data_IF_577558571620
#
_entry.id   IF_577558571620
#
_cell.length_a   1.000
_cell.length_b   1.000
_cell.length_c   1.000
_cell.angle_alpha   90.00
_cell.angle_beta   90.00
_cell.angle_gamma   90.00
#
_symmetry.space_group_name_H-M   'P 1'
#
loop_
_entity.id
_entity.type
_entity.pdbx_description
1 polymer ?
#
# COMPACT_ATOMS: atom_id res chain seq x y z
N UNK A 1 -29.45 5.66 15.08
CA UNK A 1 -27.92 5.77 15.94
C UNK A 1 -27.48 7.08 16.10
N UNK A 2 -27.81 7.55 14.45
CA UNK A 2 -27.63 8.90 14.78
C UNK A 2 -28.16 9.60 15.72
N UNK A 3 -29.50 9.56 15.47
CA UNK A 3 -30.02 10.66 16.51
C UNK A 3 -30.33 10.56 17.93
N UNK A 4 -29.60 9.58 18.49
CA UNK A 4 -29.41 9.25 19.59
C UNK A 4 -28.00 9.54 20.10
N UNK A 5 -26.91 9.33 19.31
CA UNK A 5 -25.44 10.06 19.18
C UNK A 5 -25.40 11.21 19.16
N UNK A 6 -26.40 12.13 18.46
CA UNK A 6 -26.54 14.03 18.60
C UNK A 6 -27.16 14.32 19.68
N UNK A 7 -28.19 13.49 20.14
CA UNK A 7 -28.76 13.72 21.19
C UNK A 7 -27.56 13.88 22.56
N UNK A 8 -27.14 12.69 22.95
CA UNK A 8 -26.00 12.44 23.50
C UNK A 8 -25.07 13.45 23.67
N UNK A 9 -24.31 13.95 22.54
CA UNK A 9 -23.61 14.75 22.04
C UNK A 9 -24.48 16.71 22.81
N UNK A 10 -25.35 16.62 22.60
CA UNK A 10 -25.68 17.61 22.97
C UNK A 10 -26.00 17.71 24.45
N UNK A 11 -26.26 16.85 25.28
CA UNK A 11 -25.86 16.53 26.60
C UNK A 11 -24.75 17.04 27.01
N UNK A 12 -23.96 16.94 26.59
CA UNK A 12 -22.12 17.07 26.11
C UNK A 12 -21.74 18.37 25.83
N UNK A 13 -22.97 19.39 25.31
CA UNK A 13 -22.44 20.91 25.28
C UNK A 13 -22.70 21.58 26.09
N UNK A 14 -24.01 21.17 27.42
CA UNK A 14 -23.83 21.62 28.52
C UNK A 14 -22.28 21.44 29.64
N UNK A 15 -21.44 20.86 29.21
CA UNK A 15 -20.68 20.60 30.34
C UNK A 15 -19.70 21.91 30.02
N UNK A 16 -18.87 22.60 31.41
CA UNK A 16 -18.25 23.35 31.73
C UNK A 16 -16.95 23.35 31.31
N UNK A 17 -16.41 21.91 32.46
CA UNK A 17 -15.00 21.25 32.85
C UNK A 17 -15.00 19.84 31.71
N UNK A 18 -13.35 19.55 31.16
CA UNK A 18 -13.15 18.48 30.41
C UNK A 18 -13.54 17.24 31.36
N UNK A 19 -13.38 17.30 32.88
CA UNK A 19 -13.88 15.94 33.72
C UNK A 19 -15.06 16.02 33.82
N UNK A 20 -16.31 17.05 33.63
CA UNK A 20 -17.28 16.35 33.51
C UNK A 20 -17.80 16.32 32.26
N UNK A 21 -16.88 16.83 31.36
CA UNK A 21 -17.42 16.35 29.87
C UNK A 21 -17.09 15.05 29.53
N UNK A 22 -15.77 14.19 30.02
CA UNK A 22 -15.64 12.86 30.49
C UNK A 22 -16.15 11.76 30.50
N UNK A 23 -16.72 12.46 31.68
CA UNK A 23 -18.01 11.96 32.50
C UNK A 23 -19.02 11.50 31.70
N UNK A 24 -19.92 12.67 31.45
CA UNK A 24 -20.93 12.62 30.10
C UNK A 24 -21.14 12.09 29.43
N UNK A 25 -20.21 12.10 28.57
CA UNK A 25 -19.62 11.48 27.57
C UNK A 25 -19.32 9.56 27.32
N UNK A 26 -18.79 9.54 28.68
CA UNK A 26 -18.42 8.01 28.72
C UNK A 26 -20.42 7.46 29.59
N UNK A 27 -20.81 8.27 30.23
CA UNK A 27 -21.97 7.34 30.48
C UNK A 27 -23.30 7.99 29.48
N UNK A 28 -23.20 8.73 28.94
CA UNK A 28 -24.65 8.79 27.47
C UNK A 28 -23.90 8.58 26.17
N UNK A 29 -22.59 8.60 25.68
CA UNK A 29 -22.06 8.81 23.87
C UNK A 29 -21.34 6.85 24.02
N UNK A 30 -20.80 6.84 25.03
CA UNK A 30 -20.01 5.65 24.87
C UNK A 30 -21.07 4.28 24.84
N UNK A 31 -21.90 4.06 25.40
CA UNK A 31 -22.87 2.84 25.44
C UNK A 31 -23.51 2.82 24.23
N UNK A 32 -23.78 3.83 23.50
CA UNK A 32 -23.99 4.00 22.22
C UNK A 32 -23.23 3.30 21.01
N UNK A 33 -21.76 3.60 21.13
CA UNK A 33 -20.45 3.19 20.87
C UNK A 33 -20.51 1.70 20.83
N UNK A 34 -20.91 1.52 22.20
CA UNK A 34 -20.64 -0.01 22.35
C UNK A 34 -21.65 -0.72 21.82
N UNK A 35 -22.68 -0.29 21.71
CA UNK A 35 -23.98 -1.16 21.39
C UNK A 35 -23.93 -1.21 19.49
N UNK A 36 -23.07 -0.02 19.32
CA UNK A 36 -22.84 0.04 17.63
C UNK A 36 -21.76 -1.04 17.03
N UNK A 37 -20.66 -1.39 17.90
CA UNK A 37 -19.57 -1.75 17.62
C UNK A 37 -19.84 -3.72 18.18
N UNK A 38 -20.66 -4.15 18.65
CA UNK A 38 -21.36 -5.21 19.40
C UNK A 38 -22.10 -5.43 18.60
N UNK A 39 -22.99 -5.31 17.21
CA UNK A 39 -23.47 -5.35 16.27
C UNK A 39 -23.16 -6.76 15.71
N UNK A 40 -23.76 -7.62 15.40
CA UNK A 40 -23.82 -8.78 14.12
C UNK A 40 -23.43 -8.16 13.14
N UNK A 41 -21.86 -8.61 12.63
CA UNK A 41 -21.39 -8.78 11.06
C UNK A 41 -23.05 -9.31 10.24
N UNK A 42 -23.22 -8.57 9.16
CA UNK A 42 -23.65 -8.64 8.03
C UNK A 42 -23.19 -9.75 6.93
N UNK A 43 -22.33 -9.70 6.77
CA UNK A 43 -21.57 -10.40 6.21
C UNK A 43 -20.04 -10.64 6.17
N UNK A 44 -19.49 -11.62 6.46
CA UNK A 44 -17.83 -11.64 6.77
C UNK A 44 -17.24 -11.20 5.71
N UNK A 45 -16.13 -10.27 6.12
CA UNK A 45 -14.80 -9.67 5.05
C UNK A 45 -14.60 -10.58 4.49
N UNK A 46 -14.29 -10.05 3.57
CA UNK A 46 -13.50 -11.06 1.81
C UNK A 46 -12.87 -9.95 0.93
N UNK A 47 -12.02 -10.08 0.14
CA UNK A 47 -11.91 -9.17 -0.88
C UNK A 47 -12.18 -8.48 -1.54
N UNK A 48 -13.19 -8.81 -2.19
CA UNK A 48 -14.31 -8.35 -2.93
C UNK A 48 -15.64 -7.63 -2.20
N UNK A 49 -15.28 -7.60 -1.19
CA UNK A 49 -16.39 -7.10 -0.40
C UNK A 49 -15.77 -5.65 0.79
N UNK A 50 -16.39 -4.58 0.13
CA UNK A 50 -15.97 -3.46 1.04
C UNK A 50 -16.59 -3.45 2.70
N UNK A 51 -15.54 -2.97 3.29
CA UNK A 51 -15.80 -3.28 5.18
C UNK A 51 -17.01 -2.67 5.29
N UNK A 52 -17.26 -1.71 4.58
CA UNK A 52 -18.85 -1.04 4.75
C UNK A 52 -19.99 -2.11 4.28
N UNK A 53 -20.22 -2.87 3.57
CA UNK A 53 -21.00 -3.88 3.43
C UNK A 53 -21.03 -4.91 4.67
N UNK A 54 -19.78 -5.31 5.32
CA UNK A 54 -19.75 -5.85 6.51
C UNK A 54 -20.36 -5.94 7.78
N UNK A 55 -20.65 -4.41 7.86
CA UNK A 55 -21.14 -3.54 9.28
C UNK A 55 -21.88 -2.26 8.71
N UNK A 56 -23.24 -2.44 8.08
CA UNK A 56 -23.89 -0.98 7.35
C UNK A 56 -23.83 -0.41 8.78
N UNK A 57 -24.37 -0.68 9.50
CA UNK A 57 -25.05 -0.01 11.03
C UNK A 57 -23.74 0.86 11.35
N UNK A 58 -22.17 0.70 11.30
CA UNK A 58 -21.26 1.21 11.53
C UNK A 58 -20.93 1.85 10.68
N UNK A 59 -21.23 1.77 9.09
CA UNK A 59 -20.86 2.32 8.55
C UNK A 59 -21.39 3.44 8.40
N UNK A 60 -22.76 3.56 8.72
CA UNK A 60 -24.02 4.54 8.78
C UNK A 60 -23.41 5.70 10.00
N UNK A 61 -22.34 5.17 10.78
CA UNK A 61 -22.51 6.03 11.72
C UNK A 61 -21.13 6.54 12.01
N UNK A 62 -20.04 5.40 11.31
CA UNK A 62 -19.41 6.76 10.55
C UNK A 62 -19.18 8.11 9.20
N UNK A 63 -20.12 7.37 9.22
CA UNK A 63 -20.89 8.98 7.90
C UNK A 63 -21.63 9.79 8.64
N UNK A 64 -22.64 9.67 9.29
CA UNK A 64 -23.19 10.31 10.44
C UNK A 64 -22.28 11.78 10.95
N UNK A 65 -21.03 10.73 11.76
CA UNK A 65 -19.88 11.29 11.94
C UNK A 65 -19.24 12.41 10.92
N UNK A 66 -18.96 11.77 10.28
CA UNK A 66 -18.28 12.59 9.25
C UNK A 66 -19.24 13.87 8.33
N UNK A 67 -20.17 13.62 8.34
CA UNK A 67 -21.10 14.54 7.49
C UNK A 67 -22.10 15.32 8.65
N UNK A 68 -22.90 14.96 9.29
CA UNK A 68 -24.30 14.92 9.84
C UNK A 68 -24.07 15.20 11.78
N UNK A 69 -23.17 15.39 12.29
CA UNK A 69 -23.45 15.21 13.85
C UNK A 69 -22.23 16.48 13.71
N UNK A 70 -21.39 17.20 13.31
CA UNK A 70 -20.90 18.87 13.46
C UNK A 70 -21.87 19.68 14.42
N UNK A 71 -20.86 20.83 14.77
CA UNK A 71 -21.78 21.53 15.55
C UNK A 71 -22.78 22.47 14.28
N UNK A 72 -22.79 22.62 13.07
CA UNK A 72 -23.45 22.61 11.99
C UNK A 72 -24.64 21.91 11.08
N UNK A 73 -25.38 21.50 11.07
CA UNK A 73 -25.73 20.36 10.09
C UNK A 73 -24.98 20.46 7.96
N UNK A 74 -24.21 19.51 8.10
CA UNK A 74 -23.44 19.55 6.87
C UNK A 74 -21.79 19.66 7.08
N UNK A 75 -21.63 19.91 8.33
CA UNK A 75 -20.26 19.98 9.02
C UNK A 75 -19.27 18.31 9.21
N UNK A 76 -18.36 17.99 9.09
CA UNK A 76 -17.80 16.92 9.88
C UNK A 76 -17.35 17.19 11.41
N UNK A 77 -17.99 16.18 12.01
CA UNK A 77 -17.54 16.04 13.66
C UNK A 77 -16.42 16.24 13.68
N UNK A 78 -16.13 17.38 14.88
CA UNK A 78 -14.83 17.84 15.20
C UNK A 78 -14.19 17.01 16.01
N UNK A 79 -12.86 17.39 15.98
CA UNK A 79 -11.76 17.00 16.39
C UNK A 79 -11.49 15.72 18.05
N UNK A 80 -12.33 17.38 18.19
CA UNK A 80 -12.36 16.56 20.19
C UNK A 80 -13.04 15.70 20.53
N UNK A 81 -14.85 15.51 19.42
CA UNK A 81 -15.37 14.75 19.30
C UNK A 81 -14.61 12.86 19.15
N UNK A 82 -13.86 13.10 18.26
CA UNK A 82 -13.25 12.28 17.73
C UNK A 82 -12.14 11.79 18.16
N UNK A 83 -11.42 12.24 19.18
CA UNK A 83 -10.35 11.99 20.48
C UNK A 83 -10.93 11.44 21.18
N UNK A 84 -12.35 11.30 21.88
CA UNK A 84 -13.09 11.06 22.48
C UNK A 84 -13.70 9.62 21.99
N UNK A 85 -14.18 9.32 20.70
CA UNK A 85 -14.02 8.39 20.29
C UNK A 85 -13.19 7.11 20.08
N UNK A 86 -12.12 7.22 19.77
CA UNK A 86 -11.03 6.66 19.59
C UNK A 86 -10.52 6.49 21.56
N UNK A 87 -10.97 7.42 22.18
CA UNK A 87 -10.50 6.90 23.99
C UNK A 87 -11.53 5.71 24.18
N UNK A 88 -13.26 6.05 23.95
CA UNK A 88 -13.96 5.18 24.37
C UNK A 88 -13.77 3.99 23.79
N UNK A 89 -13.64 3.52 22.22
CA UNK A 89 -13.01 2.52 21.53
C UNK A 89 -12.32 1.48 22.09
N UNK A 90 -10.55 2.33 22.36
CA UNK A 90 -9.79 1.75 23.07
C UNK A 90 -9.80 1.20 23.81
N UNK A 91 -11.02 1.99 25.25
CA UNK A 91 -11.56 1.05 26.78
C UNK A 91 -12.25 0.13 26.37
N UNK A 92 -12.89 0.04 25.22
CA UNK A 92 -13.56 -0.73 25.10
C UNK A 92 -13.29 -2.25 25.01
N UNK A 93 -12.34 -1.92 24.10
CA UNK A 93 -10.74 -3.00 23.06
C UNK A 93 -10.54 -3.67 24.22
N UNK A 94 -10.01 -2.85 25.01
CA UNK A 94 -9.00 -3.24 26.69
C UNK A 94 -9.83 -4.61 27.37
N UNK A 95 -11.10 -3.27 27.73
CA UNK A 95 -11.72 -4.02 28.42
C UNK A 95 -12.50 -5.95 27.87
N UNK A 96 -12.47 -5.88 26.54
CA UNK A 96 -13.30 -7.11 25.98
C UNK A 96 -11.74 -8.26 25.78
N UNK A 97 -10.61 -7.67 25.43
CA UNK A 97 -9.88 -8.41 25.86
C UNK A 97 -9.22 -9.00 27.41
N UNK A 98 -9.52 -8.42 28.35
CA UNK A 98 -9.41 -8.69 29.83
C UNK A 98 -10.59 -9.62 30.12
N UNK A 99 -11.86 -9.80 29.40
CA UNK A 99 -12.86 -10.49 29.26
C UNK A 99 -13.29 -12.21 29.13
N UNK A 100 -11.72 -12.08 28.36
CA UNK A 100 -11.61 -13.11 27.16
C UNK A 100 -11.29 -14.14 28.11
N UNK A 101 -10.60 -13.75 29.16
CA UNK A 101 -9.78 -15.10 29.94
C UNK A 101 -10.96 -15.81 31.15
N UNK A 102 -11.72 -15.26 31.05
CA UNK A 102 -13.35 -15.90 31.79
C UNK A 102 -14.49 -16.61 31.02
N UNK A 103 -15.00 -15.95 29.86
CA UNK A 103 -16.47 -16.63 29.27
C UNK A 103 -15.99 -16.69 28.07
N UNK A 104 -16.56 -17.53 26.94
CA UNK A 104 -16.92 -18.22 25.72
C UNK A 104 -18.32 -17.86 24.72
N UNK A 105 -19.12 -17.01 25.65
CA UNK A 105 -20.69 -16.64 25.47
C UNK A 105 -21.36 -15.23 24.57
N UNK A 106 -19.81 -14.38 24.45
CA UNK A 106 -20.36 -12.98 23.91
C UNK A 106 -20.01 -13.17 22.54
N UNK A 107 -20.45 -11.91 21.48
CA UNK A 107 -20.42 -11.34 20.39
C UNK A 107 -18.51 -11.68 19.77
N UNK A 108 -18.48 -12.31 19.17
CA UNK A 108 -16.86 -12.71 18.85
C UNK A 108 -16.08 -11.74 18.58
N UNK A 109 -15.07 -11.46 19.62
CA UNK A 109 -13.57 -10.54 19.21
C UNK A 109 -13.28 -9.94 17.81
N UNK A 110 -13.30 -11.43 16.77
CA UNK A 110 -13.37 -11.14 15.58
C UNK A 110 -14.79 -9.62 14.88
N UNK A 111 -16.06 -10.26 15.43
CA UNK A 111 -17.01 -8.85 15.09
C UNK A 111 -16.56 -7.64 15.77
N UNK A 112 -16.18 -7.30 16.71
CA UNK A 112 -16.05 -6.52 17.55
C UNK A 112 -14.41 -5.56 16.48
N UNK A 113 -13.55 -6.55 16.55
CA UNK A 113 -12.49 -5.93 15.57
C UNK A 113 -12.94 -5.42 14.02
N UNK A 114 -13.99 -6.38 13.09
CA UNK A 114 -14.24 -5.90 12.13
C UNK A 114 -15.26 -4.68 11.99
N UNK A 115 -15.55 -4.25 13.28
CA UNK A 115 -16.62 -3.03 13.61
C UNK A 115 -15.82 -2.12 13.79
N UNK A 116 -14.65 -2.42 14.79
CA UNK A 116 -13.84 -1.06 15.08
C UNK A 116 -13.09 -0.73 13.40
N UNK A 117 -12.51 -1.23 12.61
CA UNK A 117 -11.97 -1.28 11.57
C UNK A 117 -12.82 -0.31 10.67
N UNK A 118 -13.94 -0.96 10.59
CA UNK A 118 -15.22 -0.15 9.61
C UNK A 118 -15.42 1.63 10.07
N UNK A 119 -15.28 1.41 11.76
CA UNK A 119 -15.50 2.78 12.03
C UNK A 119 -14.71 3.96 12.14
N UNK A 120 -12.95 3.21 12.07
CA UNK A 120 -11.71 3.98 12.02
C UNK A 120 -11.23 3.88 10.69
N UNK A 121 -11.68 3.29 10.03
CA UNK A 121 -10.75 2.58 8.35
C UNK A 121 -10.70 4.10 7.78
N UNK A 122 -11.27 5.40 7.80
CA UNK A 122 -11.21 6.46 6.80
C UNK A 122 -10.53 7.72 7.62
N UNK A 123 -9.93 7.74 8.44
CA UNK A 123 -9.84 8.68 10.14
C UNK A 123 -8.33 8.60 10.01
N UNK A 124 -7.41 9.59 9.96
CA UNK A 124 -5.98 9.72 10.21
C UNK A 124 -6.01 10.67 11.25
N UNK A 125 -4.81 10.95 11.99
CA UNK A 125 -4.94 12.08 12.98
C UNK A 125 -5.33 13.23 12.39
N UNK A 126 -5.74 14.07 13.02
CA UNK A 126 -5.87 15.31 13.40
C UNK A 126 -4.65 16.36 13.22
N UNK A 127 -4.47 17.48 12.61
CA UNK A 127 -3.54 18.41 12.47
C UNK A 127 -3.96 19.25 13.60
N UNK A 128 -2.96 19.81 14.37
CA UNK A 128 -2.85 19.85 16.09
C UNK A 128 -3.19 21.22 15.77
N UNK A 129 -2.64 22.16 14.60
CA UNK A 129 -2.06 23.38 14.42
C UNK A 129 -3.72 23.87 14.00
N UNK A 130 -4.73 23.27 13.38
CA UNK A 130 -5.89 23.52 13.07
C UNK A 130 -7.06 22.92 13.41
N UNK A 131 -6.70 22.08 14.41
CA UNK A 131 -7.94 21.76 15.49
C UNK A 131 -9.39 22.18 15.30
N UNK A 132 -10.20 21.54 14.83
CA UNK A 132 -11.85 21.60 14.92
C UNK A 132 -12.03 21.42 16.34
N UNK A 133 -12.84 22.37 17.08
CA UNK A 133 -12.76 21.68 18.27
C UNK A 133 -14.17 22.33 18.59
N UNK A 134 -15.40 21.39 18.87
CA UNK A 134 -16.71 21.75 19.33
C UNK A 134 -17.05 22.50 20.57
N UNK A 135 -16.27 22.01 21.16
CA UNK A 135 -16.07 22.18 23.26
C UNK A 135 -15.11 23.45 23.15
N UNK A 136 -15.23 24.76 22.92
CA UNK A 136 -14.23 26.00 22.86
C UNK A 136 -13.97 26.15 24.62
N UNK A 137 -14.36 25.26 25.38
CA UNK A 137 -14.04 26.28 26.72
C UNK A 137 -12.70 24.89 27.03
N UNK A 138 -12.41 24.04 25.79
CA UNK A 138 -10.86 23.10 26.32
C UNK A 138 -10.11 23.75 26.16
N UNK A 139 -10.19 25.05 25.02
CA UNK A 139 -8.96 25.93 24.98
C UNK A 139 -8.43 26.74 26.49
N UNK A 140 -9.70 27.39 26.79
CA UNK A 140 -9.46 28.11 28.23
C UNK A 140 -9.35 27.60 29.48
N UNK A 141 -9.84 26.61 29.31
CA UNK A 141 -8.72 24.88 30.57
C UNK A 141 -7.89 24.69 30.26
N UNK A 142 -7.18 24.50 28.96
CA UNK A 142 -5.63 24.36 28.97
C UNK A 142 -4.79 25.74 29.06
N UNK A 143 -5.69 26.80 29.05
CA UNK A 143 -4.70 27.94 29.00
C UNK A 143 -4.65 27.95 30.67
N UNK A 144 -5.45 27.96 31.35
CA UNK A 144 -5.94 27.87 32.79
C UNK A 144 -5.08 26.83 33.61
N UNK A 145 -4.73 25.72 32.81
CA UNK A 145 -3.85 24.74 33.66
C UNK A 145 -2.49 24.89 33.38
N UNK A 146 -2.05 25.41 32.37
CA UNK A 146 -0.71 25.93 32.02
C UNK A 146 -0.09 27.10 32.55
N UNK A 147 -1.16 28.13 32.68
CA UNK A 147 -1.17 29.09 33.69
C UNK A 147 -0.69 28.78 34.94
N UNK A 148 -1.45 27.82 35.62
CA UNK A 148 -1.51 27.26 36.97
C UNK A 148 0.04 26.96 37.58
N UNK A 149 0.59 27.39 38.56
CA UNK A 149 1.50 27.05 39.77
C UNK A 149 2.23 25.45 39.79
N UNK A 150 1.04 24.60 40.05
CA UNK A 150 1.53 23.23 39.65
C UNK A 150 2.24 23.14 38.37
N UNK A 151 1.65 23.45 37.42
CA UNK A 151 1.92 22.87 36.27
C UNK A 151 3.54 23.75 35.89
N UNK A 152 3.28 24.94 36.23
CA UNK A 152 4.89 25.79 35.89
C UNK A 152 5.84 25.30 37.08
N UNK A 153 5.14 25.15 37.89
CA UNK A 153 6.85 24.11 38.52
C UNK A 153 7.07 22.73 38.60
N UNK A 154 5.89 21.79 37.53
CA UNK A 154 5.80 20.23 37.06
C UNK A 154 7.76 19.84 36.35
N UNK A 155 8.32 19.53 36.27
CA UNK A 155 8.84 18.61 35.58
C UNK A 155 8.56 18.47 33.98
N UNK A 156 9.63 17.90 33.12
CA UNK A 156 9.25 17.85 32.22
C UNK A 156 8.76 16.30 32.01
N UNK A 157 9.08 15.67 32.92
CA UNK A 157 8.46 14.33 33.22
C UNK A 157 6.93 14.50 33.55
N UNK A 158 6.57 15.09 34.55
CA UNK A 158 5.05 15.38 34.91
C UNK A 158 4.63 15.77 34.36
N UNK A 159 4.56 16.99 33.20
CA UNK A 159 4.04 17.69 32.36
C UNK A 159 4.06 16.16 30.56
N UNK A 160 4.71 15.66 30.58
CA UNK A 160 4.61 14.47 29.53
C UNK A 160 3.40 13.49 30.09
N UNK A 161 3.35 13.15 31.07
CA UNK A 161 2.47 12.48 32.02
C UNK A 161 0.90 13.29 32.03
N UNK A 162 0.43 14.47 31.80
CA UNK A 162 -0.26 15.24 32.25
C UNK A 162 -0.93 15.00 30.49
N UNK A 163 0.27 15.09 29.91
CA UNK A 163 -0.70 15.04 28.03
C UNK A 163 -0.87 13.99 27.86
N UNK A 164 -0.37 12.71 28.32
CA UNK A 164 -1.17 11.43 28.05
C UNK A 164 -2.14 10.91 28.98
N UNK A 165 -2.15 11.62 30.51
CA UNK A 165 -3.89 11.38 31.10
C UNK A 165 -4.76 11.75 31.00
N UNK A 166 -5.73 10.54 30.56
CA UNK A 166 -7.01 10.71 30.01
C UNK A 166 -7.93 11.89 30.85
N UNK A 167 -7.60 12.00 31.80
CA UNK A 167 -8.68 13.01 32.91
C UNK A 167 -8.19 14.38 32.97
N UNK A 168 -6.81 14.54 32.07
CA UNK A 168 -6.17 16.30 31.74
C UNK A 168 -6.79 16.31 30.81
N UNK A 169 -7.37 18.07 30.38
CA UNK A 169 -7.42 18.67 29.11
C UNK A 169 -6.11 18.68 28.11
N UNK A 170 -4.70 18.21 28.65
CA UNK A 170 -3.36 18.67 27.76
C UNK A 170 -3.83 17.22 26.55
N UNK A 171 -4.53 15.99 27.39
CA UNK A 171 -4.58 14.96 26.40
C UNK A 171 -4.98 15.83 24.96
N UNK A 172 -6.52 15.92 25.37
CA UNK A 172 -6.90 16.59 23.79
C UNK A 172 -5.55 17.06 22.81
N UNK A 173 -4.87 17.67 23.42
CA UNK A 173 -4.06 18.85 22.64
C UNK A 173 -2.88 17.98 22.43
N UNK A 174 -2.22 16.82 22.54
CA UNK A 174 -1.49 15.87 22.47
C UNK A 174 -1.15 15.00 21.33
N UNK A 175 -0.28 15.02 20.46
CA UNK A 175 -0.17 14.30 19.29
C UNK A 175 0.05 12.75 20.15
N UNK A 176 1.24 13.05 21.29
CA UNK A 176 1.59 11.57 22.06
C UNK A 176 0.10 10.96 22.03
N UNK A 177 -0.90 11.51 22.76
CA UNK A 177 -2.50 10.84 23.19
C UNK A 177 -2.64 10.55 22.47
N UNK A 178 -3.37 11.44 21.15
CA UNK A 178 -3.51 10.72 19.77
C UNK A 178 -3.25 9.35 19.31
N UNK A 179 -1.93 9.69 19.09
CA UNK A 179 -0.79 8.43 18.83
C UNK A 179 -1.10 7.06 19.59
N UNK A 180 -1.38 7.55 20.72
CA UNK A 180 -1.51 6.19 22.04
C UNK A 180 -3.07 5.59 21.92
N UNK A 181 -3.80 6.26 21.65
CA UNK A 181 -5.25 5.77 21.80
C UNK A 181 -5.64 5.65 20.22
N UNK A 182 -5.06 5.63 19.05
CA UNK A 182 -5.02 5.09 17.75
C UNK A 182 -3.97 3.78 17.61
N UNK A 183 -3.13 3.71 18.28
CA UNK A 183 -2.31 2.39 18.27
C UNK A 183 -2.92 1.38 19.01
N UNK A 184 -3.47 1.71 20.03
CA UNK A 184 -4.33 0.63 21.02
C UNK A 184 -5.42 -0.05 20.37
N UNK A 185 -5.78 0.66 19.05
CA UNK A 185 -7.02 0.02 18.72
C UNK A 185 -6.44 -0.38 17.60
N UNK A 186 -5.59 -0.49 16.81
CA UNK A 186 -5.16 -0.68 15.60
C UNK A 186 -4.37 -1.53 15.70
N UNK A 187 -3.37 -1.74 17.15
CA UNK A 187 -2.68 -3.22 17.32
C UNK A 187 -3.55 -4.15 17.70
N UNK A 188 -4.65 -3.66 18.11
CA UNK A 188 -5.79 -5.31 18.30
C UNK A 188 -6.53 -5.33 16.90
N UNK A 189 -6.63 -4.54 16.23
CA UNK A 189 -6.84 -5.27 14.71
C UNK A 189 -5.83 -5.77 14.02
N UNK A 190 -4.74 -5.18 14.36
CA UNK A 190 -3.21 -6.63 13.77
C UNK A 190 -3.63 -7.90 14.40
N UNK A 191 -3.11 -7.65 15.29
CA UNK A 191 -3.14 -8.81 16.14
C UNK A 191 -4.60 -9.79 16.09
N UNK A 192 -5.27 -9.31 15.35
CA UNK A 192 -6.94 -9.97 15.15
C UNK A 192 -7.50 -10.21 14.14
N UNK A 193 -6.51 -9.76 12.99
CA UNK A 193 -6.65 -9.70 11.37
C UNK A 193 -7.12 -10.78 10.91
N UNK A 194 -6.67 -12.20 11.47
CA UNK A 194 -6.37 -13.47 11.00
C UNK A 194 -7.93 -14.21 11.25
N UNK A 195 -8.26 -13.70 12.82
CA UNK A 195 -9.23 -14.43 13.53
C UNK A 195 -10.71 -13.28 12.46
N UNK A 196 -10.42 -12.03 12.19
CA UNK A 196 -11.80 -11.53 11.54
C UNK A 196 -11.81 -11.27 10.21
N UNK A 197 -11.00 -12.39 9.24
CA UNK A 197 -10.55 -12.09 7.91
C UNK A 197 -10.47 -10.77 7.60
N UNK A 198 -9.96 -10.33 7.87
CA UNK A 198 -9.61 -8.70 7.56
C UNK A 198 -8.20 -8.33 7.04
N UNK A 199 -7.17 -9.34 7.24
CA UNK A 199 -5.65 -9.20 6.81
C UNK A 199 -5.60 -8.21 5.74
N UNK A 200 -6.02 -8.77 4.15
CA UNK A 200 -6.28 -7.87 3.16
C UNK A 200 -6.79 -6.04 3.02
N UNK A 201 -7.61 -6.36 3.43
CA UNK A 201 -8.03 -4.79 4.17
C UNK A 201 -7.40 -3.89 5.10
N UNK A 202 -6.84 -4.88 5.88
CA UNK A 202 -5.93 -3.85 6.92
C UNK A 202 -4.75 -3.55 6.34
N UNK A 203 -4.04 -4.34 5.90
CA UNK A 203 -2.72 -4.68 4.68
C UNK A 203 -2.84 -3.36 3.77
N UNK A 204 -3.80 -3.18 3.11
CA UNK A 204 -3.92 -2.20 1.97
C UNK A 204 -3.95 -0.50 2.61
N UNK A 205 -4.22 -0.61 3.70
CA UNK A 205 -4.55 0.75 4.74
C UNK A 205 -3.36 0.91 5.53
N UNK A 206 -2.69 -0.51 5.99
CA UNK A 206 -1.59 -0.50 7.02
C UNK A 206 -0.08 0.31 6.58
N UNK A 207 0.30 0.50 5.57
CA UNK A 207 1.28 1.07 4.69
C UNK A 207 1.01 2.56 5.11
N UNK A 208 0.03 2.96 4.27
CA UNK A 208 -0.17 4.67 3.70
C UNK A 208 -0.56 5.70 5.24
N UNK A 209 -1.84 4.69 5.57
CA UNK A 209 -3.18 5.50 7.02
C UNK A 209 -2.16 5.07 8.52
N UNK A 210 -2.07 3.65 9.13
CA UNK A 210 -1.32 3.27 9.98
C UNK A 210 -0.14 3.56 10.54
N UNK A 211 0.85 3.22 9.79
CA UNK A 211 2.30 3.40 10.28
C UNK A 211 2.71 4.51 10.46
N UNK A 212 2.38 5.60 9.85
CA UNK A 212 3.11 6.99 10.40
C UNK A 212 2.26 7.49 11.58
N UNK A 213 1.39 6.86 12.15
CA UNK A 213 0.58 7.30 13.23
C UNK A 213 0.58 6.40 14.36
N UNK A 214 1.33 5.22 14.30
CA UNK A 214 1.64 4.27 15.74
C UNK A 214 2.95 4.74 16.59
N UNK A 215 2.40 4.93 17.59
CA UNK A 215 3.64 4.68 18.64
C UNK A 215 5.01 4.63 18.38
N UNK A 216 5.16 3.12 18.33
CA UNK A 216 5.90 2.35 17.84
C UNK A 216 6.18 1.55 16.30
N UNK A 217 6.41 2.02 15.42
CA UNK A 217 5.80 1.34 14.15
C UNK A 217 6.32 0.34 13.83
N UNK A 218 7.84 -0.18 14.25
CA UNK A 218 8.68 -1.33 14.38
C UNK A 218 7.93 -2.59 15.05
N UNK A 219 7.39 -2.46 15.84
CA UNK A 219 6.30 -3.54 16.47
C UNK A 219 5.89 -4.10 15.50
N UNK A 220 5.44 -3.75 14.15
CA UNK A 220 4.88 -4.49 13.26
C UNK A 220 5.87 -5.00 12.24
N UNK A 221 7.17 -5.37 12.05
CA UNK A 221 8.17 -5.42 11.30
C UNK A 221 7.89 -7.10 11.74
N UNK A 222 7.77 -7.58 12.37
CA UNK A 222 7.71 -9.43 12.78
C UNK A 222 5.90 -9.79 11.98
N UNK A 223 4.88 -9.17 11.79
CA UNK A 223 3.87 -9.30 11.59
C UNK A 223 4.15 -9.21 9.93
N UNK A 224 4.64 -7.81 9.46
CA UNK A 224 4.59 -7.96 8.12
C UNK A 224 5.27 -8.93 7.45
N UNK A 225 6.60 -9.76 8.06
CA UNK A 225 7.51 -10.10 7.95
C UNK A 225 6.83 -11.72 7.74
N UNK A 226 6.04 -12.17 8.81
CA UNK A 226 4.98 -13.25 8.42
C UNK A 226 3.52 -13.28 7.59
N UNK A 227 3.56 -12.03 7.47
CA UNK A 227 2.56 -11.79 6.27
C UNK A 227 3.12 -11.52 4.91
N UNK A 228 4.67 -11.19 4.19
CA UNK A 228 5.09 -11.52 3.64
C UNK A 228 5.15 -13.00 3.39
N UNK A 229 5.87 -13.74 3.73
CA UNK A 229 6.23 -15.07 3.89
C UNK A 229 4.63 -15.94 3.42
N UNK A 230 3.99 -15.51 3.49
CA UNK A 230 2.16 -16.25 3.52
C UNK A 230 2.05 -16.28 2.06
N UNK A 231 3.06 -15.56 0.95
CA UNK A 231 3.16 -15.31 -0.31
C UNK A 231 1.20 -14.72 -0.82
N UNK A 232 1.28 -14.92 -2.05
CA UNK A 232 -0.08 -14.47 -2.86
C UNK A 232 -0.51 -12.88 -2.72
N UNK A 233 -1.46 -12.62 -2.55
CA UNK A 233 -2.18 -11.07 -2.52
C UNK A 233 -1.48 -10.61 -1.24
N UNK A 234 -1.60 -11.29 0.35
CA UNK A 234 -0.86 -10.84 1.47
C UNK A 234 0.63 -10.63 1.34
N UNK A 235 1.39 -11.38 0.65
CA UNK A 235 2.73 -10.46 0.49
C UNK A 235 2.82 -9.24 -0.73
N UNK A 236 1.98 -9.09 -1.50
CA UNK A 236 2.26 -8.45 -2.15
C UNK A 236 1.90 -6.68 -1.21
N UNK A 237 0.60 -7.19 -0.18
CA UNK A 237 0.07 -5.83 0.20
C UNK A 237 0.90 -5.61 1.43
N UNK A 238 1.52 -6.21 2.10
CA UNK A 238 2.98 -6.38 3.35
C UNK A 238 4.22 -5.88 2.92
N UNK A 239 4.05 -5.72 1.61
CA UNK A 239 5.87 -5.37 1.28
C UNK A 239 5.67 -3.91 1.14
N UNK A 240 4.67 -3.15 0.60
CA UNK A 240 4.25 -1.68 0.73
C UNK A 240 4.82 -1.32 2.73
N UNK A 241 4.35 -1.56 3.74
CA UNK A 241 4.58 -1.55 5.11
C UNK A 241 6.17 -1.75 5.50
N UNK A 242 6.50 -3.16 4.80
CA UNK A 242 7.61 -3.44 4.88
C UNK A 242 8.99 -2.40 4.53
N UNK A 243 8.39 -2.00 3.29
CA UNK A 243 9.22 -1.07 2.83
C UNK A 243 9.34 0.64 3.16
N UNK A 244 8.18 0.88 3.78
CA UNK A 244 8.40 2.06 5.08
C UNK A 244 8.66 2.07 6.05
N UNK A 245 8.81 0.76 6.89
CA UNK A 245 9.37 0.71 7.59
C UNK A 245 10.96 0.57 7.76
N UNK A 246 11.50 0.22 6.33
CA UNK A 246 13.24 0.50 6.03
C UNK A 246 13.41 1.31 5.76
N UNK A 247 12.13 2.42 5.06
CA UNK A 247 12.99 3.98 4.40
C UNK A 247 12.94 5.04 5.82
N UNK A 248 11.52 4.83 6.73
CA UNK A 248 11.20 5.64 7.74
C UNK A 248 11.81 5.61 8.85
N UNK A 249 11.99 4.12 9.33
CA UNK A 249 12.14 3.88 10.75
C UNK A 249 13.87 3.07 10.64
N UNK A 250 14.35 2.98 9.77
CA UNK A 250 15.44 1.70 10.11
C UNK A 250 15.70 0.52 9.75
N UNK A 251 14.42 0.07 9.36
CA UNK A 251 14.35 -1.44 9.74
C UNK A 251 15.37 -2.10 8.49
N UNK A 252 16.30 -2.87 8.82
CA UNK A 252 17.13 -3.66 8.46
C UNK A 252 16.80 -4.84 7.42
N UNK A 253 16.10 -4.99 6.31
CA UNK A 253 15.26 -6.53 5.65
C UNK A 253 16.21 -7.29 4.93
N UNK A 254 17.04 -7.99 5.70
CA UNK A 254 17.65 -9.25 4.67
C UNK A 254 16.87 -9.79 3.55
N UNK A 255 17.48 -9.30 2.17
CA UNK A 255 17.14 -10.10 0.97
C UNK A 255 15.38 -9.36 0.77
N UNK A 256 15.39 -7.80 0.69
CA UNK A 256 14.40 -7.15 0.46
C UNK A 256 14.58 -7.41 -0.89
N UNK A 257 15.46 -7.54 -2.20
CA UNK A 257 15.32 -7.48 -3.56
C UNK A 257 14.68 -9.04 -3.57
N UNK A 258 14.90 -10.14 -2.95
CA UNK A 258 15.23 -11.27 -3.66
C UNK A 258 13.57 -11.71 -3.60
N UNK A 259 13.26 -10.90 -2.31
CA UNK A 259 11.39 -11.45 -2.19
C UNK A 259 10.61 -9.68 -3.13
N UNK A 260 11.18 -8.83 -3.48
CA UNK A 260 10.59 -8.54 -4.36
C UNK A 260 10.79 -8.73 -5.81
N UNK A 261 11.78 -9.46 -5.93
CA UNK A 261 11.84 -10.76 -6.89
C UNK A 261 10.79 -11.80 -7.30
N UNK A 262 10.90 -12.41 -6.56
CA UNK A 262 9.59 -13.23 -6.29
C UNK A 262 8.00 -13.05 -6.11
N UNK A 263 7.96 -11.89 -6.42
CA UNK A 263 6.14 -11.02 -6.39
C UNK A 263 6.23 -10.88 -7.59
N UNK A 264 7.38 -10.76 -8.74
CA UNK A 264 7.49 -10.25 -10.29
C UNK A 264 6.63 -11.80 -10.66
N UNK A 265 5.16 -11.91 -10.81
CA UNK A 265 4.58 -13.14 -11.10
C UNK A 265 3.64 -12.61 -11.84
N UNK A 266 2.96 -13.68 -13.32
CA UNK A 266 1.61 -12.95 -13.89
C UNK A 266 0.42 -12.74 -13.37
N UNK A 267 0.05 -14.04 -12.18
CA UNK A 267 -1.03 -13.28 -11.54
C UNK A 267 -1.00 -12.32 -10.49
N UNK A 268 0.58 -11.58 -10.13
CA UNK A 268 0.38 -10.41 -9.79
C UNK A 268 0.24 -9.50 -10.60
N UNK A 269 0.63 -9.62 -11.55
CA UNK A 269 0.54 -8.65 -12.62
C UNK A 269 -0.71 -8.54 -13.33
N UNK A 270 -1.53 -9.62 -13.20
CA UNK A 270 -3.22 -9.55 -13.47
C UNK A 270 -4.20 -8.85 -12.04
N UNK A 271 -3.57 -9.22 -10.68
CA UNK A 271 -4.02 -9.00 -9.46
C UNK A 271 -4.78 -7.78 -9.96
N UNK A 272 -5.80 -7.53 -8.91
CA UNK A 272 -6.49 -6.13 -8.59
C UNK A 272 -5.87 -5.39 -7.57
N UNK A 273 -4.71 -5.89 -6.86
CA UNK A 273 -3.45 -5.26 -6.07
C UNK A 273 -2.33 -4.92 -6.77
N UNK A 274 -2.04 -4.86 -8.36
CA UNK A 274 -1.26 -4.97 -9.07
C UNK A 274 -0.48 -3.38 -8.80
N UNK A 275 -1.44 -2.49 -8.48
CA UNK A 275 -1.19 -0.70 -8.77
C UNK A 275 0.18 -1.17 -7.58
N UNK A 276 -0.22 -1.15 -6.07
CA UNK A 276 0.69 -1.38 -5.49
C UNK A 276 1.86 -2.25 -5.43
N UNK A 277 1.69 -2.87 -6.09
CA UNK A 277 3.30 -3.67 -6.41
C UNK A 277 3.94 -2.87 -7.55
N UNK A 278 3.58 -2.02 -8.63
CA UNK A 278 4.11 -1.31 -9.71
C UNK A 278 4.49 -0.10 -8.78
N UNK A 279 4.09 0.78 -7.84
CA UNK A 279 4.03 1.73 -7.21
C UNK A 279 5.68 1.07 -6.41
N UNK A 280 5.95 0.59 -5.74
CA UNK A 280 6.51 -0.18 -4.95
C UNK A 280 8.17 -0.61 -5.79
N UNK A 281 7.57 -1.39 -6.57
CA UNK A 281 8.25 -1.83 -7.99
C UNK A 281 9.27 -0.67 -8.30
N UNK A 282 8.56 0.58 -8.80
CA UNK A 282 8.90 1.90 -9.65
C UNK A 282 9.82 2.76 -8.28
N UNK A 283 9.68 2.96 -7.09
CA UNK A 283 10.12 3.27 -5.79
C UNK A 283 11.66 2.83 -5.77
N UNK A 284 11.53 1.38 -5.59
CA UNK A 284 12.71 0.45 -5.55
C UNK A 284 13.72 0.70 -6.18
N UNK A 285 12.98 0.31 -7.51
CA UNK A 285 14.20 1.00 -9.07
C UNK A 285 14.65 2.11 -8.97
N UNK A 286 14.27 3.30 -8.76
CA UNK A 286 14.73 4.59 -8.31
C UNK A 286 15.84 4.38 -7.48
N UNK A 287 16.55 4.04 -7.10
CA UNK A 287 17.78 3.92 -6.16
C UNK A 287 18.66 3.50 -6.99
N UNK A 288 19.98 4.82 -7.19
CA UNK A 288 21.00 4.67 -7.62
C UNK A 288 21.97 3.62 -7.14
N UNK A 289 21.65 2.82 -5.66
CA UNK A 289 22.96 2.13 -5.07
C UNK A 289 22.39 0.48 -5.21
N UNK A 290 21.62 0.31 -6.39
CA UNK A 290 21.10 -1.43 -6.85
C UNK A 290 22.28 -1.76 -7.48
N UNK A 291 22.66 -2.56 -7.45
CA UNK A 291 23.43 -3.39 -8.56
C UNK A 291 23.04 -4.07 -9.54
N UNK A 292 23.89 -3.44 -10.52
CA UNK A 292 23.48 -3.90 -12.28
C UNK A 292 22.69 -5.11 -12.43
N UNK A 293 23.31 -6.00 -11.52
CA UNK A 293 22.98 -7.34 -11.53
C UNK A 293 21.28 -7.25 -11.37
N UNK A 294 21.18 -7.07 -10.32
CA UNK A 294 19.43 -7.07 -9.32
C UNK A 294 19.00 -6.27 -10.47
N UNK A 295 18.69 -4.90 -10.97
CA UNK A 295 18.17 -4.32 -12.14
C UNK A 295 18.33 -4.75 -13.18
N UNK A 296 19.21 -5.71 -14.17
CA UNK A 296 18.99 -6.76 -15.05
C UNK A 296 18.11 -7.33 -14.85
N UNK A 297 18.07 -8.39 -13.60
CA UNK A 297 17.49 -9.56 -13.54
C UNK A 297 15.67 -9.22 -13.25
N UNK A 298 15.37 -7.65 -12.38
CA UNK A 298 14.27 -7.09 -12.46
C UNK A 298 13.19 -6.68 -13.82
N UNK A 299 14.58 -6.38 -14.67
CA UNK A 299 14.39 -5.46 -16.12
C UNK A 299 13.56 -6.63 -16.72
N UNK A 300 14.46 -7.65 -16.86
CA UNK A 300 14.59 -8.92 -17.49
C UNK A 300 12.95 -9.98 -16.92
N UNK A 301 12.71 -10.26 -16.06
CA UNK A 301 11.30 -10.62 -15.02
C UNK A 301 10.29 -9.78 -15.56
N UNK A 302 10.50 -8.62 -15.55
CA UNK A 302 9.08 -7.91 -15.62
C UNK A 302 8.70 -7.44 -17.10
N UNK A 303 9.81 -7.63 -18.25
CA UNK A 303 9.94 -7.83 -19.92
C UNK A 303 9.17 -9.34 -19.72
N UNK A 304 9.50 -10.29 -19.01
CA UNK A 304 9.25 -11.89 -19.38
C UNK A 304 7.56 -11.67 -18.97
N UNK A 305 7.54 -11.32 -17.77
CA UNK A 305 5.96 -11.65 -17.01
C UNK A 305 4.68 -10.45 -17.96
N UNK A 306 5.43 -9.46 -18.38
CA UNK A 306 4.54 -8.99 -19.46
C UNK A 306 4.27 -8.92 -20.73
N UNK A 307 4.57 -10.40 -20.91
CA UNK A 307 3.97 -10.92 -22.07
C UNK A 307 3.17 -11.84 -21.89
N UNK A 308 2.54 -12.29 -20.66
CA UNK A 308 1.48 -13.24 -19.91
C UNK A 308 0.55 -12.37 -19.61
N UNK A 309 1.08 -10.74 -19.44
CA UNK A 309 0.11 -9.81 -18.62
C UNK A 309 -0.77 -9.28 -19.14
N UNK A 310 -2.27 -8.88 -18.78
CA UNK A 310 -2.80 -8.21 -19.48
C UNK A 310 -2.64 -6.89 -20.23
N UNK A 311 -2.96 -6.52 -21.13
CA UNK A 311 -2.51 -5.75 -22.02
C UNK A 311 -2.43 -4.26 -21.36
N UNK A 312 -3.51 -4.07 -20.75
CA UNK A 312 -3.46 -2.39 -20.25
C UNK A 312 -2.23 -2.08 -18.77
N UNK A 313 -1.75 -3.19 -18.76
CA UNK A 313 -0.36 -3.42 -17.89
C UNK A 313 0.97 -3.10 -18.37
N UNK A 314 0.88 -3.15 -19.87
CA UNK A 314 2.02 -2.27 -20.62
C UNK A 314 1.91 -1.00 -20.47
N UNK A 315 0.92 -0.15 -20.19
CA UNK A 315 1.54 1.08 -20.01
C UNK A 315 1.80 1.47 -19.08
N UNK A 316 2.52 0.22 -17.88
CA UNK A 316 3.12 0.87 -17.09
C UNK A 316 4.55 0.28 -17.29
N UNK A 317 4.56 -0.98 -17.62
CA UNK A 317 5.91 -1.84 -18.00
C UNK A 317 6.62 -1.40 -18.75
N UNK A 318 6.62 -1.35 -19.94
CA UNK A 318 7.12 -0.37 -20.89
C UNK A 318 8.32 1.21 -20.48
N UNK A 319 6.92 1.63 -19.96
CA UNK A 319 7.79 3.19 -19.70
C UNK A 319 8.90 2.62 -18.47
N UNK A 320 7.92 1.87 -17.31
CA UNK A 320 8.82 1.40 -15.82
C UNK A 320 10.41 1.07 -16.71
N UNK A 321 10.49 0.01 -17.59
CA UNK A 321 11.79 -0.23 -18.14
C UNK A 321 12.36 0.33 -18.86
N UNK A 322 12.42 0.88 -19.92
CA UNK A 322 12.74 2.19 -20.05
C UNK A 322 13.49 3.49 -19.11
N UNK A 323 12.79 3.57 -17.97
CA UNK A 323 13.29 4.33 -16.94
C UNK A 323 14.32 3.84 -16.31
N UNK A 324 14.07 2.69 -15.84
CA UNK A 324 15.36 1.68 -15.18
C UNK A 324 16.45 1.58 -16.28
N UNK A 325 16.15 1.48 -17.56
CA UNK A 325 17.36 1.10 -18.51
C UNK A 325 18.23 2.43 -18.16
N UNK A 326 17.37 3.33 -18.36
CA UNK A 326 18.18 5.13 -18.58
C UNK A 326 18.91 5.40 -16.75
N UNK A 327 18.36 4.45 -15.98
CA UNK A 327 18.87 4.87 -14.79
C UNK A 327 20.18 3.72 -14.04
N UNK A 328 20.19 2.58 -15.17
CA UNK A 328 21.43 1.70 -14.68
C UNK A 328 21.82 1.57 -16.27
N UNK A 329 23.02 2.23 -16.67
CA UNK A 329 23.71 2.18 -17.95
C UNK A 329 24.21 0.58 -18.81
N UNK A 330 24.55 0.36 -17.45
CA UNK A 330 25.30 -0.93 -18.06
C UNK A 330 24.26 -2.12 -18.02
N UNK A 331 22.51 -2.13 -17.68
CA UNK A 331 21.58 -2.46 -18.19
C UNK A 331 21.13 -2.56 -19.47
N UNK A 332 21.22 -0.99 -20.26
CA UNK A 332 21.37 -0.89 -21.85
C UNK A 332 22.20 -2.13 -22.71
N UNK A 333 22.94 -2.90 -22.15
CA UNK A 333 23.18 -3.93 -23.29
C UNK A 333 22.44 -5.00 -23.29
N UNK A 334 21.09 -5.22 -22.34
CA UNK A 334 20.64 -6.25 -22.56
C UNK A 334 19.00 -5.26 -23.75
N UNK A 335 19.47 -3.98 -24.70
CA UNK A 335 18.65 -4.03 -25.67
C UNK A 335 19.97 -4.10 -26.99
N UNK A 336 21.02 -3.89 -26.63
CA UNK A 336 21.88 -3.85 -28.17
C UNK A 336 23.30 -4.65 -27.52
N UNK A 337 24.03 -5.33 -27.90
CA UNK A 337 25.01 -5.98 -27.63
C UNK A 337 25.86 -5.68 -28.98
N UNK A 338 26.90 -5.45 -28.83
CA UNK A 338 27.83 -5.35 -30.16
C UNK A 338 28.99 -6.76 -30.26
N UNK A 339 29.45 -6.83 -29.14
CA UNK A 339 30.85 -7.50 -28.93
C UNK A 339 30.29 -8.97 -27.85
N UNK A 340 31.02 -10.08 -27.75
CA UNK A 340 31.41 -11.08 -26.78
C UNK A 340 31.72 -10.76 -25.51
N UNK A 341 31.75 -9.89 -24.97
CA UNK A 341 32.69 -8.69 -24.03
C UNK A 341 31.83 -8.81 -23.00
N UNK A 342 31.95 -9.66 -21.74
CA UNK A 342 30.82 -9.33 -20.64
C UNK A 342 31.48 -8.10 -20.20
N UNK A 343 30.10 -7.57 -19.85
CA UNK A 343 29.69 -6.28 -19.14
C UNK A 343 29.80 -6.59 -17.63
N UNK A 344 31.01 -6.48 -16.94
CA UNK A 344 31.32 -6.55 -15.83
C UNK A 344 31.01 -5.57 -14.91
N UNK A 345 29.73 -5.30 -13.63
CA UNK A 345 29.55 -4.17 -12.78
C UNK A 345 30.67 -3.53 -12.21
N UNK A 346 30.63 -2.13 -11.72
CA UNK A 346 31.88 -1.82 -11.45
C UNK A 346 32.20 -2.11 -10.37
N UNK A 347 31.31 -2.90 -9.11
CA UNK A 347 30.65 -2.93 -7.67
C UNK A 347 31.62 -3.52 -7.53
N UNK A 348 32.05 -4.65 -8.76
CA UNK A 348 32.47 -5.95 -8.58
C UNK A 348 34.08 -5.71 -8.66
N UNK A 349 34.60 -4.81 -9.36
CA UNK A 349 35.67 -3.98 -9.71
C UNK A 349 36.52 -4.04 -8.35
N UNK A 350 36.11 -2.96 -7.73
CA UNK A 350 36.58 -1.82 -6.48
C UNK A 350 36.89 -2.52 -5.35
N UNK A 351 36.08 -3.75 -4.80
CA UNK A 351 36.35 -4.12 -3.84
C UNK A 351 37.35 -5.28 -3.69
N UNK A 352 37.65 -6.07 -5.04
CA UNK A 352 38.50 -7.37 -4.55
C UNK A 352 39.34 -7.29 -6.10
N UNK A 353 40.64 -6.78 -6.44
CA UNK A 353 41.67 -6.51 -7.58
C UNK A 353 41.98 -7.66 -7.50
N UNK A 354 42.26 -8.40 -5.94
CA UNK A 354 43.35 -9.57 -6.02
C UNK A 354 43.07 -11.09 -5.45
N UNK A 355 41.55 -10.91 -5.77
CA UNK A 355 40.77 -12.93 -5.83
C UNK A 355 40.65 -13.59 -6.90
N UNK A 356 40.67 -14.47 -6.54
CA UNK A 356 40.65 -16.13 -7.80
C UNK A 356 38.81 -15.83 -8.21
N UNK A 357 38.08 -15.69 -7.26
CA UNK A 357 36.72 -15.18 -7.38
C UNK A 357 36.08 -14.03 -8.55
N UNK A 358 36.85 -12.64 -8.33
CA UNK A 358 36.91 -11.88 -9.53
C UNK A 358 37.11 -12.35 -10.78
N UNK A 359 38.23 -13.15 -10.92
CA UNK A 359 38.59 -13.90 -12.28
C UNK A 359 37.92 -15.09 -12.82
N UNK A 360 37.44 -15.73 -11.82
CA UNK A 360 36.16 -16.45 -11.86
C UNK A 360 34.68 -15.49 -12.60
N UNK A 361 34.34 -15.40 -11.82
CA UNK A 361 32.95 -14.22 -12.21
C UNK A 361 33.52 -13.40 -13.93
N UNK A 362 34.53 -13.14 -14.05
CA UNK A 362 34.69 -12.37 -15.51
C UNK A 362 34.98 -13.92 -16.54
N UNK A 363 35.37 -14.78 -16.66
CA UNK A 363 35.85 -16.10 -17.68
C UNK A 363 33.63 -16.39 -17.16
N UNK A 364 33.03 -16.38 -16.23
CA UNK A 364 32.04 -17.27 -16.46
C UNK A 364 30.82 -16.08 -17.03
N UNK A 365 31.27 -14.83 -17.02
CA UNK A 365 29.81 -13.73 -17.75
C UNK A 365 30.70 -13.61 -18.85
N UNK A 366 31.86 -13.89 -19.35
CA UNK A 366 32.57 -14.34 -20.43
C UNK A 366 31.97 -15.70 -21.45
N UNK A 367 31.46 -16.87 -21.06
CA UNK A 367 30.44 -18.23 -20.87
C UNK A 367 29.81 -17.70 -21.47
N UNK A 368 28.92 -17.09 -20.34
CA UNK A 368 27.06 -16.70 -20.53
C UNK A 368 26.93 -15.85 -21.78
N UNK A 369 28.23 -15.18 -22.25
CA UNK A 369 27.86 -13.99 -23.76
C UNK A 369 28.37 -14.98 -24.37
N UNK A 370 29.01 -15.76 -24.38
CA UNK A 370 29.08 -16.16 -25.62
C UNK A 370 28.12 -17.48 -25.91
N UNK A 371 27.50 -18.39 -25.19
CA UNK A 371 26.54 -18.90 -24.64
C UNK A 371 24.72 -18.12 -25.89
N UNK A 372 25.25 -17.03 -25.12
CA UNK A 372 23.94 -16.14 -25.97
C UNK A 372 24.09 -16.11 -27.41
N UNK A 373 25.58 -15.74 -27.76
CA UNK A 373 25.46 -15.61 -29.55
C UNK A 373 25.66 -16.95 -29.67
N UNK A 374 25.96 -18.12 -29.05
CA UNK A 374 25.50 -19.26 -29.71
C UNK A 374 24.03 -19.74 -29.53
N UNK A 375 23.33 -18.93 -29.33
CA UNK A 375 21.39 -18.68 -29.72
C UNK A 375 20.65 -19.33 -28.05
N UNK A 376 21.64 -19.03 -27.08
CA UNK A 376 21.19 -19.87 -25.92
C UNK A 376 21.23 -18.84 -24.61
N UNK A 377 20.05 -18.30 -24.53
CA UNK A 377 19.80 -17.10 -23.67
C UNK A 377 20.74 -17.58 -22.25
N UNK A 378 21.25 -16.83 -21.28
CA UNK A 378 21.55 -17.42 -20.22
C UNK A 378 20.80 -17.55 -19.31
N UNK A 379 19.95 -16.24 -19.27
CA UNK A 379 18.86 -16.13 -17.89
C UNK A 379 18.05 -16.84 -17.37
N UNK A 380 18.19 -17.53 -16.25
CA UNK A 380 17.51 -18.29 -15.37
C UNK A 380 16.55 -17.69 -14.44
N UNK A 381 15.40 -17.98 -14.76
CA UNK A 381 14.14 -17.54 -14.03
C UNK A 381 13.67 -17.94 -12.90
N UNK A 382 14.66 -19.11 -12.38
CA UNK A 382 14.43 -19.73 -11.45
C UNK A 382 15.17 -19.95 -10.21
N UNK A 383 16.18 -19.07 -11.06
CA UNK A 383 17.53 -19.08 -9.69
C UNK A 383 17.60 -17.60 -8.89
N UNK A 384 18.47 -17.68 -7.82
CA UNK A 384 17.95 -16.68 -6.80
C UNK A 384 18.71 -15.70 -7.61
N UNK A 385 18.51 -14.00 -7.34
CA UNK A 385 18.85 -12.95 -7.84
C UNK A 385 20.69 -12.90 -8.41
N UNK A 386 21.38 -13.30 -7.24
CA UNK A 386 22.69 -13.14 -8.11
C UNK A 386 23.00 -14.18 -9.22
N UNK A 387 22.14 -15.07 -9.12
CA UNK A 387 22.85 -16.33 -10.08
C UNK A 387 21.48 -16.28 -11.45
N UNK A 388 20.65 -15.44 -11.55
CA UNK A 388 19.74 -15.55 -12.73
C UNK A 388 20.75 -15.01 -13.98
N UNK A 389 21.57 -14.40 -13.97
CA UNK A 389 23.07 -14.23 -15.02
C UNK A 389 22.08 -13.25 -16.34
N UNK A 390 21.05 -12.72 -15.73
CA UNK A 390 20.40 -11.57 -16.32
C UNK A 390 20.86 -10.67 -16.87
N UNK A 391 22.25 -9.95 -16.61
CA UNK A 391 23.00 -9.03 -16.89
C UNK A 391 23.46 -9.53 -18.50
N UNK A 392 23.85 -10.59 -18.61
CA UNK A 392 24.33 -11.89 -19.74
C UNK A 392 23.01 -11.88 -20.65
N UNK A 393 22.46 -11.59 -20.79
CA UNK A 393 20.77 -11.75 -21.97
C UNK A 393 20.74 -10.76 -22.24
N UNK A 394 19.53 -10.79 -23.38
CA UNK A 394 19.20 -9.65 -24.16
C UNK A 394 17.64 -9.60 -24.04
N UNK A 395 17.07 -8.64 -24.39
CA UNK A 395 14.99 -8.28 -24.53
C UNK A 395 14.59 -8.46 -25.63
N UNK A 396 14.39 -10.02 -26.05
CA UNK A 396 13.39 -10.67 -27.06
C UNK A 396 12.33 -10.13 -26.77
N UNK A 397 11.92 -10.15 -25.42
CA UNK A 397 10.30 -9.81 -25.16
C UNK A 397 9.74 -8.25 -25.84
N UNK A 398 10.64 -7.31 -26.02
CA UNK A 398 10.39 -6.72 -26.35
C UNK A 398 10.23 -6.58 -28.31
N UNK A 399 11.08 -7.14 -29.09
CA UNK A 399 10.57 -7.72 -29.97
C UNK A 399 9.76 -8.50 -30.79
N UNK A 400 9.07 -9.11 -29.41
CA UNK A 400 7.58 -9.75 -29.67
C UNK A 400 6.36 -8.68 -29.09
N UNK A 401 6.84 -7.68 -28.63
CA UNK A 401 5.42 -6.94 -28.49
C UNK A 401 5.51 -5.42 -29.52
N UNK A 402 6.66 -5.72 -30.36
CA UNK A 402 6.75 -5.20 -31.74
C UNK A 402 5.39 -5.34 -32.66
N UNK A 403 4.69 -6.36 -32.10
CA UNK A 403 3.48 -7.21 -32.96
C UNK A 403 2.69 -7.36 -32.39
N UNK A 404 2.44 -6.35 -31.59
CA UNK A 404 1.58 -6.55 -30.63
C UNK A 404 -0.25 -5.69 -31.16
N UNK A 405 -1.28 -6.45 -30.79
CA UNK A 405 -2.57 -5.87 -31.73
C UNK A 405 -3.01 -4.61 -30.98
N UNK A 406 -2.83 -3.96 -29.53
CA UNK A 406 -2.73 -2.70 -29.58
C UNK A 406 -2.05 -1.47 -30.57
N UNK A 407 -2.26 -0.56 -30.88
CA UNK A 407 -1.21 0.35 -31.36
C UNK A 407 -0.62 0.75 -30.93
N UNK A 408 -0.95 1.34 -29.82
CA UNK A 408 0.25 2.28 -28.66
C UNK A 408 1.04 0.90 -28.57
N UNK A 409 1.02 0.05 -27.70
CA UNK A 409 2.11 -0.95 -27.45
C UNK A 409 3.56 -0.86 -28.34
N UNK A 410 3.11 -1.24 -29.61
CA UNK A 410 4.67 -1.07 -30.96
C UNK A 410 4.74 0.28 -30.66
N UNK A 411 4.18 1.45 -30.62
CA UNK A 411 4.55 2.68 -30.28
C UNK A 411 5.79 2.93 -28.91
N UNK A 412 4.96 2.48 -28.19
CA UNK A 412 6.44 2.28 -27.05
C UNK A 412 7.63 1.94 -26.75
N UNK A 413 7.24 0.55 -27.89
CA UNK A 413 8.30 -0.47 -27.56
C UNK A 413 9.57 0.57 -29.19
N UNK A 414 8.68 1.31 -29.93
CA UNK A 414 9.99 1.96 -30.81
C UNK A 414 10.58 2.76 -29.84
N UNK A 415 10.02 3.63 -28.73
CA UNK A 415 10.87 4.65 -28.07
C UNK A 415 12.08 4.25 -27.07
N UNK A 416 12.21 2.54 -27.41
CA UNK A 416 13.31 2.13 -26.84
C UNK A 416 14.85 2.23 -27.82
N UNK A 417 14.66 2.38 -29.01
CA UNK A 417 15.28 3.11 -30.22
C UNK A 417 15.93 4.10 -29.66
N UNK A 418 15.40 5.14 -28.94
CA UNK A 418 16.06 6.24 -28.76
C UNK A 418 16.54 7.02 -27.26
N UNK A 419 17.61 7.61 -27.64
CA UNK A 419 18.54 7.91 -26.50
C UNK A 419 17.91 8.97 -25.52
N UNK A 420 16.81 9.51 -25.98
CA UNK A 420 15.76 10.39 -25.17
C UNK A 420 15.59 9.99 -23.66
N UNK A 421 15.49 10.97 -22.93
CA UNK A 421 15.20 10.97 -21.53
C UNK A 421 13.68 10.88 -21.42
N UNK A 422 12.92 9.84 -21.17
CA UNK A 422 11.34 9.96 -20.71
C UNK A 422 11.08 10.22 -19.95
N UNK A 423 10.64 11.74 -19.62
CA UNK A 423 10.62 12.66 -18.40
C UNK A 423 8.81 11.98 -17.81
N UNK A 424 8.35 11.70 -18.70
CA UNK A 424 6.22 11.35 -18.40
C UNK A 424 6.55 10.52 -17.16
N UNK A 425 5.38 10.71 -16.15
CA UNK A 425 5.12 10.39 -15.36
C UNK A 425 4.74 8.82 -15.25
N UNK A 426 5.30 7.82 -14.58
CA UNK A 426 4.74 6.67 -14.69
C UNK A 426 3.42 6.52 -14.49
N UNK A 427 2.29 6.05 -15.45
CA UNK A 427 0.60 6.02 -15.26
C UNK A 427 0.93 4.15 -14.99
N UNK A 428 0.17 4.44 -13.38
CA UNK A 428 0.79 2.45 -12.45
C UNK A 428 -0.59 1.93 -13.34
N UNK A 429 -1.85 2.84 -13.63
CA UNK A 429 -3.21 2.30 -14.34
C UNK A 429 -3.80 2.85 -15.45
N UNK A 430 -4.02 1.36 -16.33
CA UNK A 430 -5.21 1.46 -17.22
C UNK A 430 -6.09 -0.13 -16.82
N UNK A 431 -7.29 0.48 -16.82
CA UNK A 431 -7.81 -0.83 -16.96
C UNK A 431 -8.53 -1.10 -18.19
N UNK A 432 -8.74 -2.27 -18.45
CA UNK A 432 -9.52 -2.44 -19.82
C UNK A 432 -10.40 -1.29 -19.90
N UNK A 433 -11.52 -1.25 -18.96
CA UNK A 433 -12.67 -0.24 -18.78
C UNK A 433 -12.47 1.26 -19.56
N UNK A 434 -11.18 1.58 -19.04
CA UNK A 434 -10.49 2.81 -18.88
C UNK A 434 -10.18 2.66 -20.71
N UNK A 435 -9.85 1.84 -21.24
CA UNK A 435 -9.19 1.53 -22.72
C UNK A 435 -10.42 1.93 -23.43
N UNK A 436 -11.53 0.81 -23.71
CA UNK A 436 -12.35 0.64 -24.34
C UNK A 436 -13.12 1.83 -24.02
N UNK A 437 -13.87 2.76 -22.76
CA UNK A 437 -14.12 3.92 -22.81
C UNK A 437 -13.21 5.25 -23.51
N UNK A 438 -11.67 5.04 -23.58
CA UNK A 438 -11.04 5.81 -24.14
C UNK A 438 -11.24 5.72 -25.49
N UNK A 439 -11.04 4.61 -26.57
CA UNK A 439 -11.75 4.33 -27.88
C UNK A 439 -12.63 4.59 -28.04
N UNK A 440 -13.99 4.13 -27.34
CA UNK A 440 -15.38 4.91 -27.77
C UNK A 440 -15.63 6.51 -27.37
N UNK A 441 -15.03 6.91 -26.89
CA UNK A 441 -15.04 8.57 -26.90
C UNK A 441 -14.04 9.09 -27.47
N UNK A 442 -13.65 8.69 -28.10
CA UNK A 442 -12.54 9.09 -28.79
C UNK A 442 -13.29 10.22 -30.48
N UNK A 443 -12.94 11.35 -30.59
CA UNK A 443 -13.39 12.07 -31.74
C UNK A 443 -13.07 11.71 -33.25
N UNK A 444 -14.62 11.41 -33.49
CA UNK A 444 -14.42 10.58 -35.37
C UNK A 444 -13.35 11.81 -36.55
N UNK A 445 -12.32 11.47 -37.12
CA UNK A 445 -12.16 12.57 -37.89
C UNK A 445 -12.78 12.34 -39.02
N UNK A 446 -12.93 13.24 -39.89
CA UNK A 446 -13.75 13.04 -40.96
C UNK A 446 -12.71 12.77 -41.84
N UNK A 447 -11.44 12.94 -41.92
CA UNK A 447 -10.36 12.61 -42.21
C UNK A 447 -10.00 11.48 -42.47
N UNK A 448 -10.00 10.51 -40.73
CA UNK A 448 -10.46 8.91 -41.12
C UNK A 448 -11.33 8.15 -40.62
N UNK A 449 -12.19 7.99 -41.83
CA UNK A 449 -13.12 7.34 -42.10
C UNK A 449 -12.60 5.32 -41.85
N UNK A 450 -13.04 4.70 -41.08
CA UNK A 450 -13.23 3.51 -41.24
C UNK A 450 -13.04 2.44 -42.68
N UNK A 451 -12.28 1.85 -42.98
CA UNK A 451 -12.07 0.91 -43.78
C UNK A 451 -12.40 -0.67 -43.67
N UNK A 452 -13.34 -1.08 -45.05
CA UNK A 452 -13.94 -2.30 -44.89
C UNK A 452 -13.03 -3.01 -45.81
N UNK A 453 -13.09 -4.30 -45.12
CA UNK A 453 -12.32 -5.48 -45.85
C UNK A 453 -13.65 -5.54 -47.54
N UNK A 454 -12.35 -5.78 -48.50
CA UNK A 454 -12.91 -5.74 -50.02
C UNK A 454 -13.40 -7.33 -50.03
N UNK A 455 -12.59 -8.41 -49.34
CA UNK A 455 -13.30 -9.60 -49.68
C UNK A 455 -13.89 -10.47 -48.71
N UNK A 456 -14.98 -11.40 -49.64
CA UNK A 456 -16.14 -11.92 -48.74
C UNK A 456 -15.35 -13.16 -48.18
N UNK A 457 -15.45 -13.53 -46.89
CA UNK A 457 -14.48 -14.52 -46.57
C UNK A 457 -15.44 -16.16 -47.41
N UNK A 458 -13.97 -16.69 -47.88
CA UNK A 458 -14.46 -18.01 -48.59
C UNK A 458 -14.93 -19.06 -47.64
N UNK A 459 -16.12 -19.75 -48.69
CA UNK A 459 -17.18 -20.56 -47.51
C UNK A 459 -15.81 -21.75 -47.50
N UNK A 460 -14.53 -22.46 -47.99
CA UNK A 460 -13.96 -23.35 -47.58
C UNK A 460 -13.77 -23.56 -46.09
N UNK A 461 -13.26 -24.36 -45.15
CA UNK A 461 -13.20 -24.25 -43.93
C UNK A 461 -12.05 -24.39 -43.83
N UNK A 462 -11.25 -23.83 -43.23
CA UNK A 462 -9.84 -23.45 -43.22
C UNK A 462 -8.82 -24.97 -42.55
N UNK A 463 -10.08 -25.95 -41.57
CA UNK A 463 -9.44 -26.85 -41.83
C UNK A 463 -8.85 -27.72 -42.95
N UNK A 464 -9.66 -27.64 -43.93
CA UNK A 464 -9.47 -28.40 -45.57
C UNK A 464 -7.74 -28.11 -46.22
N UNK A 465 -6.64 -26.91 -45.25
CA UNK A 465 -5.56 -26.73 -45.92
C UNK A 465 -4.62 -27.54 -45.34
N UNK A 466 -5.19 -28.30 -44.26
CA UNK A 466 -4.04 -28.96 -43.54
C UNK A 466 -4.25 -30.45 -44.10
N UNK A 467 -4.86 -30.77 -45.08
CA UNK A 467 -4.69 -32.27 -45.13
C UNK A 467 -3.72 -32.33 -46.55
N UNK A 468 -2.22 -32.36 -46.88
CA UNK A 468 -1.20 -32.67 -47.72
C UNK A 468 -0.41 -33.13 -46.79
#
# INVERSE_FOLDING_TARGET
>A
MESKLSSALRICDKCKTYAELCRTFDEKASPILEQALQSPTVKAPRDHTTPDECSPRVAELREALCTRLGAHEATPAEDDVWFLIYRAVSNLVERQQRKRSRDRGGVSLSTLVTNCFVLLCTRTLPQLDHMKLRWGFLKKERAALEASDAYVHSNASERRKLQLNATSVLSVFSEKAHKHYFTLVWMVCVEKAGEAALHIHLLHRLGSVVLPHLTNPLVLADYLTGCFSSGGIVSILSLQGLFLLMLDHGLEYPNYYEQLYSLLTPDAFASRHRYELFRLLDLSMTSLRVPSYIAASVIKRVAQVSLMAPAPTLYFTLPFLRKVLQTHPNCIALIHRSSREAVVPEDMAEQDADTATAQSAKAQAMSDTAALFDGRDPFDDRAKLPETHALNSTLWELTALERHFMPVVPLMVSAFSSTAEDKTPLRYEKSYGRLFTAEVTRAIDSHHLPTIAYEAPSEADPTDLLSF
#
